data_IF_487360788909
#
_entry.id   IF_487360788909
#
_cell.length_a   1.000
_cell.length_b   1.000
_cell.length_c   1.000
_cell.angle_alpha   90.00
_cell.angle_beta   90.00
_cell.angle_gamma   90.00
#
_symmetry.space_group_name_H-M   'P 1'
#
loop_
_entity.id
_entity.type
_entity.pdbx_description
1 polymer ?
#
# COMPACT_ATOMS: atom_id res chain seq x y z
N UNK A 1 11.92 -15.89 -14.21
CA UNK A 1 11.61 -16.61 -12.93
C UNK A 1 11.69 -15.75 -11.69
N UNK A 2 10.21 -15.73 -10.83
CA UNK A 2 10.54 -15.04 -9.61
C UNK A 2 12.22 -14.74 -8.92
N UNK A 3 12.49 -13.55 -8.73
CA UNK A 3 13.77 -13.10 -7.86
C UNK A 3 13.27 -13.04 -6.48
N UNK A 4 13.95 -14.19 -5.74
CA UNK A 4 13.59 -13.66 -4.03
C UNK A 4 14.52 -12.71 -3.33
N UNK A 5 14.06 -11.59 -2.09
CA UNK A 5 14.65 -11.08 -1.66
C UNK A 5 14.97 -9.53 -2.32
N UNK A 6 14.00 -9.14 -3.12
CA UNK A 6 13.81 -8.24 -3.94
C UNK A 6 13.00 -7.38 -3.46
N UNK A 7 13.56 -5.62 -3.97
CA UNK A 7 12.40 -4.61 -3.45
C UNK A 7 12.51 -3.92 -5.13
N UNK A 8 11.51 -3.07 -4.66
CA UNK A 8 11.28 -2.29 -6.21
C UNK A 8 10.47 -1.14 -5.45
N UNK A 9 10.61 0.19 -5.91
CA UNK A 9 9.88 0.96 -5.82
C UNK A 9 9.71 2.36 -7.29
N UNK A 10 8.47 2.95 -7.82
CA UNK A 10 8.74 3.78 -8.01
C UNK A 10 7.87 5.32 -7.64
N UNK A 11 8.31 6.45 -8.17
CA UNK A 11 7.66 7.51 -7.16
C UNK A 11 7.39 8.32 -8.29
N UNK A 12 6.04 8.94 -8.41
CA UNK A 12 5.72 10.13 -9.12
C UNK A 12 7.35 11.66 -9.14
N UNK A 13 7.18 11.84 -10.30
CA UNK A 13 8.47 12.96 -10.43
C UNK A 13 9.15 13.90 -9.15
N UNK A 14 7.74 14.56 -9.19
CA UNK A 14 7.34 15.46 -8.66
C UNK A 14 6.86 15.86 -7.52
N UNK A 15 7.45 16.65 -6.57
CA UNK A 15 6.46 16.30 -4.77
C UNK A 15 5.07 17.02 -4.96
N UNK A 16 4.34 16.49 -4.29
CA UNK A 16 2.61 16.90 -3.82
C UNK A 16 2.78 17.76 -2.86
N UNK A 17 2.12 18.76 -3.01
CA UNK A 17 1.48 19.61 -2.22
C UNK A 17 0.49 19.45 -1.20
N UNK A 18 0.84 18.44 -0.23
CA UNK A 18 -0.77 17.73 0.67
C UNK A 18 -0.69 18.85 1.71
N UNK A 19 -0.13 19.53 1.81
CA UNK A 19 -0.59 20.64 3.08
C UNK A 19 -0.02 22.06 3.29
N UNK A 20 -0.65 22.79 3.74
CA UNK A 20 -0.16 24.49 3.80
C UNK A 20 -0.27 24.58 5.54
N UNK A 21 1.14 24.90 5.96
CA UNK A 21 1.14 24.95 7.51
C UNK A 21 0.70 26.66 7.92
N UNK A 22 0.91 27.77 6.41
CA UNK A 22 0.50 29.07 7.11
C UNK A 22 -0.95 28.95 7.34
N UNK A 23 -1.92 28.83 6.26
CA UNK A 23 -3.37 28.42 6.25
C UNK A 23 -4.10 27.21 7.35
N UNK A 24 -3.29 26.34 7.58
CA UNK A 24 -3.75 24.75 8.04
C UNK A 24 -4.92 23.95 7.04
N UNK A 25 -4.86 24.48 5.56
CA UNK A 25 -5.39 23.92 4.55
C UNK A 25 -4.65 22.15 4.32
N UNK A 26 -5.53 21.34 4.30
CA UNK A 26 -4.94 19.95 3.93
C UNK A 26 -5.69 19.73 2.52
N UNK A 27 -4.68 19.14 1.58
CA UNK A 27 -5.22 18.88 0.12
C UNK A 27 -6.47 17.39 0.46
N UNK A 28 -7.13 17.48 -0.51
CA UNK A 28 -8.37 16.17 -0.44
C UNK A 28 -7.63 15.52 -2.07
N UNK A 29 -7.25 14.18 -2.13
CA UNK A 29 -7.00 13.47 -2.64
C UNK A 29 -7.43 12.11 -3.09
N UNK A 30 -6.71 11.69 -4.69
CA UNK A 30 -7.87 10.31 -5.33
C UNK A 30 -6.38 9.99 -5.96
N UNK A 31 -6.20 8.75 -5.98
CA UNK A 31 -5.40 8.43 -6.52
C UNK A 31 -6.28 6.71 -7.28
N UNK A 32 -5.81 6.53 -8.23
CA UNK A 32 -6.43 5.10 -8.91
C UNK A 32 -5.87 4.31 -9.40
N UNK A 33 -5.25 2.77 -9.58
CA UNK A 33 -4.42 2.11 -10.12
C UNK A 33 -4.87 0.61 -10.24
N UNK A 34 -4.36 -0.34 -11.06
CA UNK A 34 -4.50 -1.39 -11.29
C UNK A 34 -3.38 -2.09 -10.82
N UNK A 35 -3.52 -3.78 -10.60
CA UNK A 35 -2.59 -4.77 -10.01
C UNK A 35 -2.62 -5.76 -10.61
N UNK A 36 -1.62 -6.81 -10.69
CA UNK A 36 -2.06 -8.36 -10.86
C UNK A 36 -0.19 -9.14 -9.98
N UNK A 37 -1.01 -9.64 -8.89
CA UNK A 37 0.14 -10.51 -8.30
C UNK A 37 -0.30 -12.08 -8.70
N UNK A 38 0.90 -12.39 -9.17
CA UNK A 38 0.97 -13.92 -10.08
C UNK A 38 2.15 -14.57 -8.93
N UNK A 39 1.41 -15.63 -8.48
CA UNK A 39 1.99 -16.73 -7.63
C UNK A 39 2.27 -17.93 -7.75
N UNK A 40 3.72 -18.37 -8.27
CA UNK A 40 3.43 -19.58 -9.23
C UNK A 40 3.81 -20.64 -7.53
N UNK A 41 4.17 -20.50 -6.58
CA UNK A 41 4.69 -21.32 -5.50
C UNK A 41 3.86 -20.87 -4.54
N UNK A 42 3.08 -22.07 -3.21
CA UNK A 42 2.25 -21.59 -2.08
C UNK A 42 2.80 -20.87 -1.89
N UNK A 43 2.54 -19.84 -0.69
CA UNK A 43 2.58 -19.46 0.43
C UNK A 43 3.47 -17.60 -0.63
N UNK A 44 2.59 -17.28 -0.78
CA UNK A 44 3.02 -15.40 -1.55
C UNK A 44 3.72 -14.72 -0.85
N UNK A 45 4.26 -14.04 -0.75
CA UNK A 45 5.45 -12.95 -0.08
C UNK A 45 6.23 -12.31 -0.73
N UNK A 46 5.79 -10.88 -0.22
CA UNK A 46 5.56 -10.14 0.76
C UNK A 46 4.22 -9.46 0.80
N UNK A 47 4.17 -8.19 -0.25
CA UNK A 47 3.21 -7.40 -0.49
C UNK A 47 3.34 -6.61 -1.63
N UNK A 48 2.99 -5.50 -2.04
CA UNK A 48 3.07 -4.14 -2.27
C UNK A 48 2.41 -3.03 -1.30
N UNK A 49 2.96 -1.54 -1.73
CA UNK A 49 2.19 -0.68 -0.90
C UNK A 49 1.60 0.56 -1.78
N UNK A 50 0.99 1.61 -2.14
CA UNK A 50 0.81 2.91 -2.25
C UNK A 50 1.57 3.74 -1.13
N UNK A 51 2.29 4.58 -1.65
CA UNK A 51 3.06 5.23 -0.46
C UNK A 51 2.83 6.62 -0.33
N UNK A 52 2.97 7.31 0.43
CA UNK A 52 2.78 9.13 0.63
C UNK A 52 4.11 9.27 1.51
N UNK A 53 5.39 9.62 1.37
CA UNK A 53 6.46 9.61 2.05
C UNK A 53 7.40 11.00 1.52
N UNK A 54 8.39 12.06 2.63
CA UNK A 54 9.06 13.11 2.39
C UNK A 54 9.66 12.53 1.19
N UNK A 55 10.01 14.01 -0.03
CA UNK A 55 10.40 13.41 -1.50
C UNK A 55 12.03 12.95 -1.35
N UNK A 56 12.65 13.04 -0.33
CA UNK A 56 13.98 12.73 -0.23
C UNK A 56 13.49 11.19 0.31
N UNK A 57 13.06 10.54 0.25
CA UNK A 57 12.73 8.87 1.13
C UNK A 57 13.36 8.04 0.81
N UNK A 58 14.16 6.95 0.84
CA UNK A 58 14.82 6.35 0.35
C UNK A 58 14.28 4.94 0.78
N UNK A 59 14.87 3.45 -0.13
CA UNK A 59 14.46 2.48 0.27
C UNK A 59 14.20 1.48 1.80
N UNK A 60 13.69 1.34 2.31
CA UNK A 60 13.13 0.97 3.54
C UNK A 60 13.72 -0.38 3.41
N UNK A 61 13.54 -1.05 4.97
CA UNK A 61 13.89 -2.58 5.26
C UNK A 61 13.01 -3.44 3.83
N UNK A 62 13.47 -4.41 3.48
CA UNK A 62 12.01 -5.21 2.46
C UNK A 62 11.80 -6.69 2.95
N UNK A 63 11.26 -7.46 2.75
CA UNK A 63 10.44 -8.81 2.95
C UNK A 63 9.11 -7.94 3.60
N UNK A 64 8.56 -8.56 4.98
CA UNK A 64 7.87 -7.77 5.54
C UNK A 64 7.61 -6.65 6.24
N UNK A 65 8.15 -5.75 5.77
CA UNK A 65 8.74 -3.98 5.83
C UNK A 65 8.25 -3.49 4.55
N UNK A 66 7.90 -4.00 3.36
CA UNK A 66 7.70 -3.52 2.11
C UNK A 66 8.58 -2.72 1.64
N UNK A 67 9.48 -2.36 1.66
CA UNK A 67 10.88 -1.41 1.63
C UNK A 67 10.65 -0.05 1.92
N UNK A 68 9.38 0.07 2.95
CA UNK A 68 8.69 1.23 3.55
C UNK A 68 9.26 1.86 4.94
N UNK A 69 9.48 1.13 5.75
CA UNK A 69 9.80 1.56 7.07
C UNK A 69 11.25 1.23 7.50
N UNK A 70 12.17 2.47 7.35
CA UNK A 70 13.43 2.64 7.79
C UNK A 70 14.14 3.85 8.03
N UNK A 71 14.30 3.81 9.36
CA UNK A 71 14.75 5.12 10.05
C UNK A 71 16.51 5.51 9.17
N UNK A 72 15.89 6.83 9.27
CA UNK A 72 15.39 8.02 9.65
C UNK A 72 14.15 8.38 8.86
N UNK A 73 13.97 7.64 7.61
CA UNK A 73 12.85 7.94 6.71
C UNK A 73 11.77 6.79 7.36
N UNK A 74 11.28 6.61 8.31
CA UNK A 74 10.11 5.40 9.18
C UNK A 74 8.98 6.42 9.34
N UNK A 75 9.12 8.14 9.60
CA UNK A 75 8.45 9.26 9.94
C UNK A 75 8.27 9.89 8.61
N UNK A 76 6.67 10.33 9.51
CA UNK A 76 5.85 11.42 7.69
C UNK A 76 5.34 10.46 7.03
N UNK A 77 5.31 9.04 7.02
CA UNK A 77 4.73 8.15 6.07
C UNK A 77 3.22 7.66 6.29
N UNK A 78 2.66 8.13 5.34
CA UNK A 78 1.08 6.93 4.96
C UNK A 78 1.81 6.30 3.93
N UNK A 79 1.09 4.47 4.35
CA UNK A 79 1.01 3.85 3.39
C UNK A 79 -0.47 2.91 3.22
N UNK A 80 -0.82 2.41 1.95
CA UNK A 80 -1.99 1.69 1.68
C UNK A 80 -1.53 0.40 1.46
N UNK A 81 -1.40 -1.05 2.29
CA UNK A 81 -0.66 -1.80 1.82
C UNK A 81 -1.55 -2.83 1.38
N UNK A 82 -0.88 -3.94 0.35
CA UNK A 82 -1.78 -5.28 -0.24
C UNK A 82 -0.92 -6.44 0.37
N UNK A 83 -0.92 -6.80 1.71
CA UNK A 83 0.11 -7.72 2.27
C UNK A 83 -0.47 -9.21 2.14
N UNK A 84 0.06 -9.93 1.45
CA UNK A 84 0.08 -11.21 0.87
C UNK A 84 1.05 -12.41 1.92
N UNK A 85 1.67 -12.09 2.83
CA UNK A 85 2.30 -12.82 3.96
C UNK A 85 1.65 -12.66 5.60
N UNK A 86 1.84 -13.68 6.42
CA UNK A 86 1.24 -12.91 7.93
C UNK A 86 2.85 -13.13 8.38
N UNK A 87 3.31 -11.94 9.29
CA UNK A 87 4.51 -11.65 9.88
C UNK A 87 3.63 -11.67 11.09
N UNK A 88 4.97 -11.85 11.99
CA UNK A 88 4.06 -11.67 13.77
C UNK A 88 3.19 -10.82 14.35
N UNK A 89 3.16 -9.40 13.85
CA UNK A 89 2.61 -8.11 13.47
C UNK A 89 1.21 -8.01 13.09
N UNK A 90 0.96 -9.09 12.12
CA UNK A 90 0.43 -8.99 10.95
C UNK A 90 -1.84 -9.34 12.06
N UNK A 91 -2.54 -9.08 11.09
CA UNK A 91 -3.61 -10.21 11.59
C UNK A 91 -3.66 -11.52 11.37
N UNK A 92 -4.54 -12.24 11.24
CA UNK A 92 -4.61 -13.65 11.06
C UNK A 92 -4.64 -13.92 9.82
N UNK A 93 -5.15 -13.34 8.70
CA UNK A 93 -6.10 -13.66 7.86
C UNK A 93 -5.35 -12.83 6.88
N UNK A 94 -4.72 -13.55 5.85
CA UNK A 94 -3.62 -13.20 4.76
C UNK A 94 -4.60 -13.34 2.98
N UNK A 95 -4.68 -13.02 2.66
CA UNK A 95 -4.05 -11.23 2.27
C UNK A 95 -4.80 -10.35 2.97
N UNK A 96 -4.72 -9.24 2.95
CA UNK A 96 -4.96 -7.94 2.97
C UNK A 96 -4.83 -6.69 3.01
N UNK A 97 -5.55 -5.39 2.83
CA UNK A 97 -5.42 -4.13 2.84
C UNK A 97 -5.08 -3.63 4.58
N UNK A 98 -4.39 -2.92 4.09
CA UNK A 98 -3.85 -2.11 5.32
C UNK A 98 -3.38 -0.42 5.34
N UNK A 99 -3.97 0.21 6.29
CA UNK A 99 -3.75 1.40 6.55
C UNK A 99 -2.26 1.67 7.37
N UNK A 100 -1.30 2.23 6.92
CA UNK A 100 0.10 2.54 7.94
C UNK A 100 0.24 3.57 7.81
N UNK A 101 0.47 4.27 9.64
CA UNK A 101 1.10 5.93 9.33
C UNK A 101 1.73 5.44 10.49
N UNK A 102 3.21 5.82 9.85
CA UNK A 102 4.64 5.84 10.54
C UNK A 102 5.01 4.49 10.44
N UNK A 103 4.60 3.45 10.46
CA UNK A 103 4.31 2.00 11.48
C UNK A 103 4.14 0.75 10.57
N UNK A 104 4.62 0.09 9.97
CA UNK A 104 4.29 -1.36 9.74
C UNK A 104 3.06 -2.07 10.46
N UNK A 105 2.58 -1.25 11.56
CA UNK A 105 1.75 -2.31 12.25
C UNK A 105 0.33 -1.05 11.56
N UNK A 106 -0.66 -1.91 10.71
CA UNK A 106 -1.28 -1.14 10.09
C UNK A 106 -2.58 -1.09 11.21
N UNK A 107 -2.92 0.53 10.65
CA UNK A 107 -3.78 0.84 12.03
C UNK A 107 -5.16 0.68 11.85
N UNK A 108 -5.72 -0.08 10.69
CA UNK A 108 -7.11 -0.70 10.47
C UNK A 108 -6.71 -1.86 8.92
N UNK A 109 -7.11 -2.80 8.58
CA UNK A 109 -7.03 -4.00 8.33
C UNK A 109 -8.18 -4.71 7.67
N UNK A 110 -8.41 -4.65 6.55
CA UNK A 110 -9.60 -5.78 5.60
C UNK A 110 -8.89 -6.86 4.83
N UNK A 111 -9.21 -7.96 5.32
CA UNK A 111 -9.26 -9.16 4.77
C UNK A 111 -9.69 -9.11 3.25
N UNK A 112 -8.90 -9.76 2.24
CA UNK A 112 -9.82 -10.00 1.09
C UNK A 112 -9.27 -11.41 -0.21
N UNK A 113 -9.93 -11.49 -0.99
CA UNK A 113 -9.94 -12.85 -1.40
C UNK A 113 -9.05 -12.61 -2.59
N UNK A 114 -7.61 -13.37 -2.78
CA UNK A 114 -6.43 -13.42 -3.56
C UNK A 114 -7.33 -13.95 -4.95
N UNK A 115 -6.85 -13.23 -6.00
CA UNK A 115 -7.30 -13.82 -7.32
C UNK A 115 -5.67 -13.66 -7.98
N UNK A 116 -5.72 -15.11 -7.71
CA UNK A 116 -4.02 -15.15 -8.61
C UNK A 116 -3.88 -15.13 -10.37
N UNK A 117 -3.02 -14.13 -10.36
CA UNK A 117 -2.94 -13.30 -11.98
C UNK A 117 -4.30 -12.66 -12.18
N UNK A 118 -5.12 -12.59 -11.50
CA UNK A 118 -6.06 -11.64 -11.91
C UNK A 118 -5.99 -9.92 -11.45
N UNK A 119 -6.80 -9.14 -12.37
CA UNK A 119 -6.43 -7.56 -12.07
C UNK A 119 -7.28 -7.04 -11.31
N UNK A 120 -6.42 -6.48 -9.71
CA UNK A 120 -7.20 -5.76 -9.11
C UNK A 120 -7.29 -4.35 -9.50
N UNK A 121 -8.23 -3.76 -9.38
CA UNK A 121 -8.31 -1.99 -9.55
C UNK A 121 -8.38 -1.88 -8.16
N UNK A 122 -7.85 -0.64 -7.53
CA UNK A 122 -7.62 -0.31 -6.16
C UNK A 122 -8.44 1.55 -6.88
N UNK A 123 -8.89 2.10 -5.75
CA UNK A 123 -9.47 3.22 -5.69
C UNK A 123 -8.93 3.87 -4.34
N UNK A 124 -8.09 4.56 -4.13
CA UNK A 124 -8.07 5.55 -2.86
C UNK A 124 -8.03 6.66 -2.71
N UNK A 125 -8.82 7.30 -1.62
CA UNK A 125 -9.71 8.45 -1.67
C UNK A 125 -9.35 8.95 -0.71
N UNK A 126 -9.22 10.39 0.12
CA UNK A 126 -8.75 11.02 1.31
C UNK A 126 -9.78 12.37 1.10
N UNK A 127 -10.19 12.56 1.90
CA UNK A 127 -11.54 13.57 2.14
C UNK A 127 -10.97 14.61 3.41
N UNK A 128 -10.53 15.88 3.11
CA UNK A 128 -9.78 16.66 4.15
C UNK A 128 -10.87 17.13 5.15
N UNK A 129 -12.20 17.24 4.53
CA UNK A 129 -13.55 17.70 5.09
C UNK A 129 -13.74 17.09 6.49
N UNK A 130 -13.76 15.79 6.03
CA UNK A 130 -14.03 14.87 6.74
C UNK A 130 -13.08 13.44 7.61
N UNK A 131 -11.42 14.68 7.48
CA UNK A 131 -10.48 13.53 7.26
C UNK A 131 -10.36 11.89 7.64
N UNK A 132 -11.19 11.62 6.21
CA UNK A 132 -11.58 10.31 6.05
C UNK A 132 -10.47 9.55 4.79
N UNK A 133 -9.73 8.81 4.85
CA UNK A 133 -9.10 8.15 4.00
C UNK A 133 -10.07 6.99 3.46
N UNK A 134 -10.26 6.46 2.50
CA UNK A 134 -11.07 5.29 1.74
C UNK A 134 -10.58 4.54 0.75
N UNK A 135 -10.36 3.46 1.18
CA UNK A 135 -9.91 2.40 0.26
C UNK A 135 -10.45 1.52 -0.09
N UNK A 136 -10.87 0.98 -1.79
CA UNK A 136 -11.86 0.23 -2.18
C UNK A 136 -10.84 -0.51 -3.29
N UNK A 137 -11.13 -1.99 -3.45
CA UNK A 137 -10.31 -3.04 -3.74
C UNK A 137 -11.24 -3.56 -4.73
N UNK A 138 -11.11 -4.09 -5.65
CA UNK A 138 -12.14 -4.63 -6.70
C UNK A 138 -11.61 -5.17 -7.41
N UNK A 139 -11.91 -7.00 -7.55
CA UNK A 139 -11.91 -8.12 -9.33
C UNK A 139 -12.46 -7.93 -9.85
N UNK A 140 -12.50 -7.52 -11.10
CA UNK A 140 -13.76 -7.58 -11.92
C UNK A 140 -14.15 -8.99 -12.64
N UNK A 141 -15.23 -9.76 -12.34
CA UNK A 141 -15.62 -10.71 -12.70
C UNK A 141 -15.86 -11.17 -14.45
N UNK A 142 -14.48 -11.19 -15.17
CA UNK A 142 -15.14 -11.34 -16.41
C UNK A 142 -15.68 -12.71 -16.36
N UNK A 143 -17.00 -12.71 -16.86
CA UNK A 143 -17.84 -13.80 -16.46
C UNK A 143 -17.51 -14.57 -18.07
N UNK A 144 -17.01 -16.27 -17.83
CA UNK A 144 -17.46 -17.28 -19.17
C UNK A 144 -18.27 -16.76 -19.83
N UNK A 145 -18.63 -16.49 -20.98
CA UNK A 145 -19.55 -16.76 -21.90
C UNK A 145 -19.23 -17.97 -22.42
#
# INVERSE_FOLDING_TARGET
MPVWNSIGRALYAEAVHIWDNTTGNVASFETRFSFSIRQPFPHPSNGFAFVMAPPNTKPGDGGGSLGIFKPPFAYHVLAVEFDTFRNSWDPPQVPHIGIDVNSIISTKTLPFQFDNGGVGIVVIKYDASTKILNVALVFPTFGSI
#
